data_IF_065861930713
#
_entry.id   IF_065861930713
#
_cell.length_a   1.000
_cell.length_b   1.000
_cell.length_c   1.000
_cell.angle_alpha   90.00
_cell.angle_beta   90.00
_cell.angle_gamma   90.00
#
_symmetry.space_group_name_H-M   'P 1'
#
loop_
_entity.id
_entity.type
_entity.pdbx_description
1 polymer ?
#
# COMPACT_ATOMS: atom_id res chain seq x y z
N UNK A 1 -18.36 1.18 -10.11
CA UNK A 1 -17.93 1.80 -8.76
C UNK A 1 -17.38 0.78 -8.05
N UNK A 2 -15.86 1.36 -7.49
CA UNK A 2 -15.14 0.83 -6.96
C UNK A 2 -15.69 0.38 -5.61
N UNK A 3 -15.23 -1.02 -5.42
CA UNK A 3 -15.81 -2.13 -4.24
C UNK A 3 -14.89 -1.89 -3.29
N UNK A 4 -15.39 -2.04 -2.07
CA UNK A 4 -14.51 -1.73 -0.84
C UNK A 4 -14.99 -3.00 -0.19
N UNK A 5 -13.97 -3.98 0.46
CA UNK A 5 -14.65 -4.65 1.40
C UNK A 5 -13.93 -4.29 2.85
N UNK A 6 -15.07 -4.47 4.21
CA UNK A 6 -14.59 -3.84 5.29
C UNK A 6 -14.51 -5.42 6.14
N UNK A 7 -13.53 -5.81 6.54
CA UNK A 7 -13.51 -6.53 7.93
C UNK A 7 -13.38 -6.02 9.46
N UNK A 8 -14.30 -6.38 10.14
CA UNK A 8 -14.16 -5.21 11.47
C UNK A 8 -15.64 -6.28 12.34
N UNK A 9 -15.05 -6.49 13.10
CA UNK A 9 -16.11 -7.05 13.94
C UNK A 9 -16.56 -6.47 14.87
N UNK A 10 -16.66 -5.11 15.50
CA UNK A 10 -17.16 -4.27 16.14
C UNK A 10 -18.59 -3.67 15.00
N UNK A 11 -20.00 -3.84 15.75
CA UNK A 11 -20.98 -3.70 14.31
C UNK A 11 -21.09 -2.12 14.67
N UNK A 12 -20.61 -1.12 15.41
CA UNK A 12 -20.70 0.34 15.18
C UNK A 12 -19.85 0.83 14.35
N UNK A 13 -18.76 0.41 14.27
CA UNK A 13 -17.56 0.77 13.88
C UNK A 13 -17.51 0.76 12.10
N UNK A 14 -17.86 -0.62 11.69
CA UNK A 14 -18.62 -0.96 10.63
C UNK A 14 -19.33 -0.53 10.16
N UNK A 15 -20.64 -0.25 11.07
CA UNK A 15 -21.95 0.44 10.41
C UNK A 15 -21.57 1.71 9.56
N UNK A 16 -20.82 2.57 10.97
CA UNK A 16 -20.17 3.93 10.58
C UNK A 16 -19.59 3.88 9.27
N UNK A 17 -18.38 3.11 8.88
CA UNK A 17 -17.16 3.00 8.15
C UNK A 17 -18.09 2.77 6.99
N UNK A 18 -19.38 2.11 6.76
CA UNK A 18 -20.37 1.32 5.61
C UNK A 18 -21.01 3.19 5.28
N UNK A 19 -21.70 3.62 6.07
CA UNK A 19 -22.52 4.41 5.71
C UNK A 19 -21.26 5.34 5.24
N UNK A 20 -20.63 5.85 5.67
CA UNK A 20 -19.78 7.10 4.88
C UNK A 20 -19.27 6.96 3.82
N UNK A 21 -18.63 5.33 3.29
CA UNK A 21 -18.59 4.96 1.78
C UNK A 21 -19.13 4.93 0.98
N UNK A 22 -20.66 4.69 1.38
CA UNK A 22 -21.73 4.72 0.75
C UNK A 22 -22.29 5.94 0.02
N UNK A 23 -22.25 6.91 1.50
CA UNK A 23 -22.38 8.63 0.81
C UNK A 23 -20.83 8.80 -0.05
N UNK A 24 -19.78 8.61 -0.01
CA UNK A 24 -19.55 8.67 -1.28
C UNK A 24 -18.96 8.02 -2.42
N UNK A 25 -19.97 7.20 -2.61
CA UNK A 25 -20.02 6.59 -3.89
C UNK A 25 -19.26 5.06 -4.32
N UNK A 26 -19.40 4.52 -3.37
CA UNK A 26 -18.38 2.94 -3.16
C UNK A 26 -19.15 2.03 -3.14
N UNK A 27 -19.24 0.77 -3.92
CA UNK A 27 -19.70 -0.96 -3.60
C UNK A 27 -19.03 -1.15 -2.08
N UNK A 28 -19.86 -1.33 -1.12
CA UNK A 28 -19.44 -1.56 0.21
C UNK A 28 -19.82 -3.31 0.22
N UNK A 29 -19.25 -4.13 0.59
CA UNK A 29 -19.05 -5.07 0.86
C UNK A 29 -18.34 -5.27 2.85
N UNK A 30 -19.02 -6.47 3.37
CA UNK A 30 -18.79 -6.38 4.71
C UNK A 30 -18.46 -7.24 5.22
N UNK A 31 -17.78 -8.00 6.21
CA UNK A 31 -17.04 -8.71 7.02
C UNK A 31 -17.39 -8.83 8.98
N UNK A 32 -17.24 -10.05 8.90
CA UNK A 32 -17.19 -9.98 10.56
C UNK A 32 -15.91 -10.62 11.53
N UNK A 33 -15.30 -11.00 10.18
CA UNK A 33 -14.46 -12.50 10.96
C UNK A 33 -13.27 -11.73 9.88
N UNK A 34 -11.93 -12.39 10.22
CA UNK A 34 -11.29 -12.67 8.85
C UNK A 34 -11.29 -14.16 7.70
N UNK A 35 -11.43 -14.79 8.56
CA UNK A 35 -11.94 -15.57 7.46
C UNK A 35 -13.04 -15.34 6.26
N UNK A 36 -14.19 -14.76 7.07
CA UNK A 36 -15.33 -14.51 6.23
C UNK A 36 -14.73 -13.14 5.35
N UNK A 37 -13.97 -12.43 5.90
CA UNK A 37 -13.04 -11.44 4.87
C UNK A 37 -12.29 -12.11 3.92
N UNK A 38 -12.09 -12.93 3.89
CA UNK A 38 -10.80 -13.41 2.63
C UNK A 38 -11.79 -14.63 1.60
N UNK A 39 -12.61 -15.05 2.32
CA UNK A 39 -13.48 -15.97 1.60
C UNK A 39 -14.14 -14.44 0.46
N UNK A 40 -14.90 -13.32 1.14
CA UNK A 40 -15.61 -12.45 0.31
C UNK A 40 -14.61 -11.54 -0.51
N UNK A 41 -13.02 -11.28 -0.05
CA UNK A 41 -12.32 -10.88 -0.93
C UNK A 41 -12.03 -11.61 -2.73
N UNK A 42 -12.10 -13.26 -2.17
CA UNK A 42 -12.35 -13.93 -3.41
C UNK A 42 -13.24 -14.06 -4.00
N UNK A 43 -14.25 -13.98 -3.69
CA UNK A 43 -15.34 -13.99 -4.23
C UNK A 43 -15.98 -12.86 -5.10
N UNK A 44 -15.42 -11.36 -4.25
CA UNK A 44 -15.83 -10.10 -4.85
C UNK A 44 -14.91 -9.44 -5.69
N UNK A 45 -13.19 -9.56 -5.21
CA UNK A 45 -12.20 -9.16 -5.78
C UNK A 45 -12.46 -8.04 -5.40
N UNK A 46 -12.24 -6.96 -4.54
CA UNK A 46 -12.15 -5.63 -4.27
C UNK A 46 -11.29 -4.72 -4.60
N UNK A 47 -11.18 -4.01 -4.85
CA UNK A 47 -10.09 -3.03 -5.11
C UNK A 47 -9.06 -2.57 -4.13
N UNK A 48 -9.92 -2.23 -2.48
CA UNK A 48 -9.46 -2.34 -1.46
C UNK A 48 -10.46 -2.79 -0.27
N UNK A 49 -9.29 -3.03 0.53
CA UNK A 49 -9.69 -3.74 1.72
C UNK A 49 -9.68 -2.78 3.07
N UNK A 50 -10.35 -2.58 3.66
CA UNK A 50 -10.11 -2.03 5.73
C UNK A 50 -10.28 -2.92 6.47
N UNK A 51 -9.36 -3.23 6.88
CA UNK A 51 -9.03 -4.73 7.61
C UNK A 51 -8.53 -3.89 9.67
N UNK A 52 -9.55 -4.39 10.12
CA UNK A 52 -9.31 -4.45 11.85
C UNK A 52 -8.29 -5.40 11.89
N UNK A 53 -6.98 -5.09 12.85
CA UNK A 53 -5.85 -6.08 13.30
C UNK A 53 -6.34 -6.59 14.37
N UNK A 54 -7.48 -6.74 15.28
CA UNK A 54 -8.02 -6.94 16.21
C UNK A 54 -9.11 -7.93 15.85
N UNK A 55 -8.91 -8.60 15.29
CA UNK A 55 -10.62 -9.59 14.66
C UNK A 55 -10.60 -10.85 15.36
N UNK A 56 -11.75 -11.55 15.60
CA UNK A 56 -11.83 -12.94 17.01
C UNK A 56 -11.47 -14.15 15.27
N UNK A 57 -10.57 -14.84 15.78
CA UNK A 57 -10.31 -16.00 15.59
C UNK A 57 -8.90 -15.52 14.38
N UNK A 58 -8.70 -15.69 13.14
CA UNK A 58 -7.05 -15.31 12.51
C UNK A 58 -7.38 -13.63 12.67
N UNK A 59 -6.15 -13.43 13.17
CA UNK A 59 -5.71 -11.65 13.46
C UNK A 59 -5.42 -11.33 11.74
N UNK A 60 -6.00 -9.69 12.32
CA UNK A 60 -5.92 -9.02 10.92
C UNK A 60 -4.44 -9.29 9.98
N UNK A 61 -3.25 -9.32 10.90
CA UNK A 61 -2.15 -9.47 10.11
C UNK A 61 -2.46 -10.81 9.36
N UNK A 62 -2.38 -11.68 9.83
CA UNK A 62 -2.52 -13.25 8.83
C UNK A 62 -3.32 -13.10 7.69
N UNK A 63 -4.51 -12.01 8.03
CA UNK A 63 -5.48 -11.58 6.86
C UNK A 63 -4.87 -11.03 5.93
N UNK A 64 -4.03 -10.17 6.44
CA UNK A 64 -3.50 -9.40 5.32
C UNK A 64 -2.30 -9.85 4.67
N UNK A 65 -1.48 -10.94 5.30
CA UNK A 65 -0.53 -11.47 4.49
C UNK A 65 -1.05 -12.52 3.32
N UNK A 66 -2.42 -12.98 4.08
CA UNK A 66 -3.11 -14.35 2.95
C UNK A 66 -3.64 -13.24 2.17
N UNK A 67 -3.81 -12.37 2.46
CA UNK A 67 -4.89 -11.25 1.01
C UNK A 67 -3.61 -10.87 0.09
N UNK A 68 -2.43 -10.62 0.33
CA UNK A 68 -1.23 -9.50 -0.28
C UNK A 68 -0.94 -11.22 -0.67
N UNK A 69 -0.59 -12.11 -0.39
CA UNK A 69 -0.35 -13.07 -1.50
C UNK A 69 -1.02 -13.86 -2.67
N UNK A 70 -2.41 -14.07 -2.37
CA UNK A 70 -3.37 -14.07 -3.58
C UNK A 70 -3.64 -12.74 -4.37
N UNK A 71 -3.35 -11.65 -4.02
CA UNK A 71 -4.28 -10.15 -4.65
C UNK A 71 -2.72 -9.28 -4.63
N UNK A 72 -1.61 -9.54 -5.03
CA UNK A 72 -0.65 -8.74 -4.56
C UNK A 72 -1.35 -7.09 -4.84
N UNK A 73 -2.31 -6.55 -6.00
CA UNK A 73 -2.43 -5.60 -6.68
C UNK A 73 -3.85 -4.50 -6.01
N UNK A 74 -4.34 -5.78 -4.68
CA UNK A 74 -5.16 -5.16 -4.12
C UNK A 74 -4.62 -3.81 -2.94
N UNK A 75 -5.54 -2.87 -2.39
CA UNK A 75 -4.87 -1.94 -1.26
C UNK A 75 -5.30 -2.58 -0.58
N UNK A 76 -4.42 -2.45 0.90
CA UNK A 76 -5.00 -3.04 2.33
C UNK A 76 -4.67 -1.95 3.01
N UNK A 77 -5.50 -0.91 3.87
CA UNK A 77 -5.57 -0.07 4.77
C UNK A 77 -5.86 -0.87 6.14
N UNK A 78 -5.08 -0.44 7.29
CA UNK A 78 -5.31 -1.33 8.38
C UNK A 78 -5.99 -0.63 9.15
N UNK A 79 -6.71 -1.11 10.13
CA UNK A 79 -7.14 0.03 11.17
C UNK A 79 -6.63 -0.35 12.73
N UNK A 80 -5.96 0.21 13.62
CA UNK A 80 -5.42 -0.23 14.20
C UNK A 80 -5.62 0.37 15.58
N UNK A 81 -5.49 0.09 17.05
CA UNK A 81 -5.73 0.82 18.07
C UNK A 81 -3.89 1.68 18.37
N UNK A 82 -4.48 2.74 19.40
CA UNK A 82 -3.45 3.41 19.85
C UNK A 82 -2.49 3.53 20.58
N UNK A 83 -2.09 1.93 21.12
CA UNK A 83 -1.30 1.29 21.76
C UNK A 83 0.00 0.61 21.63
N UNK A 84 0.31 0.58 20.20
CA UNK A 84 1.33 -0.07 20.08
C UNK A 84 2.02 0.45 18.91
N UNK A 85 3.11 0.89 18.75
CA UNK A 85 4.22 1.58 17.24
C UNK A 85 4.69 0.08 16.73
N UNK A 86 4.57 -0.63 17.71
CA UNK A 86 5.16 -2.05 16.99
C UNK A 86 4.06 -2.40 15.42
N UNK A 87 2.45 -2.78 16.11
CA UNK A 87 1.43 -2.87 15.44
C UNK A 87 1.30 -2.41 14.24
N UNK A 88 1.88 -1.14 13.99
CA UNK A 88 1.79 -0.40 12.44
C UNK A 88 3.03 -0.76 11.51
N UNK A 89 4.15 -1.02 12.22
CA UNK A 89 5.41 -1.27 11.72
C UNK A 89 5.35 -2.70 10.94
N UNK A 90 4.85 -3.76 12.11
CA UNK A 90 4.19 -4.96 11.53
C UNK A 90 3.53 -5.35 11.06
N UNK A 91 1.73 -4.41 10.64
CA UNK A 91 0.98 -4.62 9.81
C UNK A 91 1.97 -3.83 8.00
N UNK A 92 2.69 -2.77 8.43
CA UNK A 92 2.77 -2.46 7.21
C UNK A 92 4.00 -3.90 6.67
N UNK A 93 4.71 -4.56 7.68
CA UNK A 93 5.82 -5.44 7.57
C UNK A 93 5.06 -6.40 6.78
N UNK A 94 3.47 -6.92 6.69
CA UNK A 94 3.06 -7.79 6.50
C UNK A 94 2.20 -7.73 5.17
N UNK A 95 2.20 -6.67 4.57
CA UNK A 95 2.05 -5.94 3.03
C UNK A 95 1.21 -4.91 3.47
N UNK A 96 0.52 -4.03 3.78
CA UNK A 96 -0.73 -2.90 4.09
C UNK A 96 -0.04 -1.88 3.22
N UNK A 97 -0.57 -1.34 2.54
CA UNK A 97 -0.55 -0.12 1.94
C UNK A 97 -0.61 1.41 2.83
N UNK A 98 -1.32 1.17 3.49
CA UNK A 98 -1.17 2.12 4.81
C UNK A 98 -2.42 1.63 6.09
N UNK A 99 -1.95 2.46 7.53
CA UNK A 99 -3.18 2.50 8.20
C UNK A 99 -3.55 3.83 8.70
N UNK A 100 -4.71 3.63 9.83
CA UNK A 100 -5.06 4.40 10.50
C UNK A 100 -5.73 3.97 11.54
N UNK A 101 -5.33 4.87 12.63
CA UNK A 101 -5.37 4.93 14.15
C UNK A 101 -6.87 5.07 14.60
N UNK A 102 -7.71 4.06 15.75
CA UNK A 102 -8.55 4.16 15.88
C UNK A 102 -8.70 5.61 17.40
N UNK A 103 -9.65 6.00 17.15
CA UNK A 103 -10.74 6.55 16.70
C UNK A 103 -10.72 7.09 15.45
N UNK A 104 -10.99 7.33 14.33
CA UNK A 104 -10.55 7.90 13.30
C UNK A 104 -11.43 8.73 12.56
N UNK A 105 -11.65 9.93 11.81
CA UNK A 105 -11.69 10.88 11.37
C UNK A 105 -12.61 9.98 9.43
N UNK A 106 -13.94 9.81 9.45
CA UNK A 106 -14.52 9.26 7.86
C UNK A 106 -14.02 9.86 7.23
N UNK A 107 -13.61 11.57 6.90
CA UNK A 107 -12.75 12.34 5.47
C UNK A 107 -11.72 11.59 5.66
N UNK A 108 -10.64 11.57 6.59
CA UNK A 108 -9.19 10.60 6.55
C UNK A 108 -9.29 9.22 5.94
N UNK A 109 -10.00 8.51 6.49
CA UNK A 109 -10.27 6.84 5.64
C UNK A 109 -10.83 7.46 4.28
N UNK A 110 -11.31 7.67 3.82
CA UNK A 110 -12.03 8.10 2.73
C UNK A 110 -11.31 8.98 1.50
N UNK A 111 -10.24 9.81 2.33
CA UNK A 111 -8.91 10.42 1.38
C UNK A 111 -8.07 9.19 1.03
N UNK A 112 -7.92 8.46 2.17
CA UNK A 112 -6.76 7.59 1.85
C UNK A 112 -7.08 5.98 1.14
N UNK A 113 -8.00 6.10 1.06
CA UNK A 113 -8.85 4.79 0.27
C UNK A 113 -8.84 5.55 -1.95
N UNK A 114 -9.24 7.02 -1.64
CA UNK A 114 -9.17 7.55 -2.85
C UNK A 114 -7.50 7.24 -3.49
N UNK A 115 -6.88 7.99 -2.44
CA UNK A 115 -5.24 7.87 -2.68
C UNK A 115 -4.67 6.18 -3.44
N UNK A 116 -5.61 5.01 -2.81
CA UNK A 116 -4.60 4.04 -2.77
C UNK A 116 -5.89 3.52 -4.49
N UNK A 117 -6.81 4.13 -4.30
CA UNK A 117 -7.70 3.34 -5.57
C UNK A 117 -6.76 4.14 -6.72
N UNK A 118 -6.53 5.52 -7.04
CA UNK A 118 -5.66 6.34 -7.89
C UNK A 118 -4.34 5.19 -8.24
N UNK A 119 -3.50 4.98 -7.43
CA UNK A 119 -2.73 3.78 -7.44
C UNK A 119 -3.23 2.47 -7.99
N UNK A 120 -3.92 1.97 -7.75
CA UNK A 120 -4.46 0.93 -8.22
C UNK A 120 -4.70 1.01 -9.86
N UNK A 121 -6.11 2.21 -10.13
CA UNK A 121 -6.82 2.49 -11.53
C UNK A 121 -5.80 3.56 -12.24
N UNK A 122 -4.41 3.68 -11.84
CA UNK A 122 -3.79 4.90 -12.83
C UNK A 122 -3.70 3.65 -14.06
N UNK A 123 -3.89 4.28 -15.19
CA UNK A 123 -3.73 3.55 -16.41
C UNK A 123 -3.09 4.93 -17.35
N UNK A 124 -1.85 4.67 -17.42
CA UNK A 124 -1.35 5.79 -18.21
C UNK A 124 -1.24 4.91 -19.53
N UNK A 125 -2.00 6.10 -20.43
CA UNK A 125 -1.81 5.85 -21.98
C UNK A 125 -0.64 6.58 -22.30
N UNK A 126 0.62 5.80 -22.69
CA UNK A 126 1.38 6.26 -23.38
C UNK A 126 2.17 4.95 -24.41
N UNK A 127 2.57 5.34 -25.93
CA UNK A 127 3.23 4.86 -26.65
C UNK A 127 4.42 3.75 -26.12
N UNK A 128 5.36 4.47 -25.23
CA UNK A 128 5.74 3.83 -24.63
C UNK A 128 5.83 3.37 -23.12
N UNK A 129 5.56 2.03 -23.54
CA UNK A 129 4.97 2.01 -21.86
C UNK A 129 6.19 0.84 -20.85
N UNK A 130 7.51 1.14 -21.46
CA UNK A 130 8.13 0.79 -20.32
C UNK A 130 9.53 1.53 -20.41
N UNK A 131 9.43 1.64 -19.19
CA UNK A 131 10.66 2.16 -18.31
C UNK A 131 11.72 1.76 -17.85
N UNK A 132 13.08 1.79 -18.16
CA UNK A 132 14.07 1.28 -17.72
C UNK A 132 15.16 1.85 -16.42
N UNK A 133 16.08 1.08 -15.80
CA UNK A 133 17.03 1.70 -14.77
C UNK A 133 17.54 0.64 -13.85
N UNK A 134 18.63 0.74 -14.65
CA UNK A 134 19.62 -1.12 -14.55
C UNK A 134 19.28 -1.84 -14.62
N UNK A 135 19.08 -2.71 -14.03
CA UNK A 135 18.45 -4.30 -14.42
C UNK A 135 17.14 -4.41 -14.48
N UNK A 136 16.42 -3.36 -13.82
CA UNK A 136 15.10 -3.09 -13.69
C UNK A 136 14.57 -2.82 -15.18
N UNK A 137 13.13 -3.41 -15.61
CA UNK A 137 12.39 -2.72 -16.45
C UNK A 137 10.72 -2.97 -15.87
N UNK A 138 10.09 -1.71 -15.92
CA UNK A 138 8.76 -1.27 -15.44
C UNK A 138 8.04 -0.88 -16.98
N UNK A 139 7.06 -2.06 -16.63
CA UNK A 139 5.85 -1.90 -17.68
C UNK A 139 5.06 -1.01 -17.06
N UNK A 140 4.63 0.10 -17.46
CA UNK A 140 3.66 0.92 -16.91
C UNK A 140 2.30 0.59 -17.30
N UNK A 141 1.93 -0.09 -18.96
CA UNK A 141 0.22 -0.82 -18.80
C UNK A 141 0.14 -1.71 -18.09
N UNK A 142 0.80 -3.05 -17.90
CA UNK A 142 0.56 -3.86 -16.66
C UNK A 142 0.72 -3.60 -15.35
N UNK A 143 1.96 -2.89 -14.96
CA UNK A 143 1.99 -2.19 -13.86
C UNK A 143 2.85 -3.12 -13.01
N UNK A 144 3.72 -4.07 -13.98
CA UNK A 144 4.71 -4.98 -13.40
C UNK A 144 5.94 -4.99 -13.65
N UNK A 145 7.04 -4.75 -12.40
CA UNK A 145 8.53 -4.69 -12.67
C UNK A 145 8.93 -6.04 -12.56
N UNK A 146 10.11 -6.12 -13.22
CA UNK A 146 11.09 -7.13 -13.63
C UNK A 146 12.57 -6.44 -13.41
N UNK A 147 13.31 -7.53 -12.60
CA UNK A 147 14.57 -8.06 -12.51
C UNK A 147 15.44 -8.65 -13.50
N UNK A 148 16.16 -8.31 -14.43
CA UNK A 148 16.94 -9.32 -15.06
C UNK A 148 15.90 -10.39 -15.59
N UNK A 149 15.08 -9.55 -16.19
CA UNK A 149 14.02 -10.41 -16.75
C UNK A 149 12.85 -11.11 -16.23
N UNK A 150 13.07 -11.42 -14.67
CA UNK A 150 12.34 -11.94 -13.56
C UNK A 150 11.07 -11.09 -13.21
N UNK A 151 9.97 -11.67 -13.50
CA UNK A 151 8.91 -10.62 -12.30
C UNK A 151 9.15 -10.47 -11.10
N UNK A 152 9.08 -9.64 -10.69
CA UNK A 152 9.48 -9.17 -9.40
C UNK A 152 7.43 -8.77 -8.43
N UNK A 153 7.34 -9.94 -7.31
CA UNK A 153 6.13 -9.54 -6.82
C UNK A 153 6.07 -8.03 -5.65
N UNK A 154 5.36 -7.08 -6.14
CA UNK A 154 5.43 -6.08 -5.34
C UNK A 154 4.06 -5.16 -5.29
N UNK A 155 3.46 -4.59 -3.95
CA UNK A 155 2.11 -3.94 -4.22
C UNK A 155 2.30 -2.91 -4.67
N UNK A 156 1.38 -2.15 -4.65
CA UNK A 156 0.77 -1.04 -5.25
C UNK A 156 1.75 0.32 -5.63
N UNK A 157 1.86 0.18 -3.76
CA UNK A 157 3.07 1.41 -2.99
C UNK A 157 4.27 1.26 -3.18
N UNK A 158 4.77 0.23 -3.59
CA UNK A 158 6.29 -0.03 -4.29
C UNK A 158 6.19 0.09 -5.34
N UNK A 159 5.59 0.25 -6.15
CA UNK A 159 5.50 0.14 -8.00
C UNK A 159 5.40 1.57 -8.01
N UNK A 160 4.95 2.47 -7.30
CA UNK A 160 4.72 4.10 -7.14
C UNK A 160 6.27 4.15 -6.99
N UNK A 161 6.64 3.84 -5.58
CA UNK A 161 8.34 4.35 -4.99
C UNK A 161 9.11 3.60 -6.37
N UNK A 162 9.27 2.89 -6.78
CA UNK A 162 9.66 2.62 -7.57
C UNK A 162 9.92 2.87 -9.32
N UNK A 163 8.70 3.59 -9.20
CA UNK A 163 8.73 4.25 -10.96
C UNK A 163 9.36 5.78 -10.27
N UNK A 164 8.79 6.35 -9.20
CA UNK A 164 9.35 7.57 -8.77
C UNK A 164 11.08 7.60 -9.09
N UNK A 165 11.58 6.46 -8.70
CA UNK A 165 12.86 6.50 -8.33
C UNK A 165 13.66 6.39 -9.37
N UNK A 166 12.71 5.59 -10.61
CA UNK A 166 13.42 5.13 -12.05
C UNK A 166 13.42 6.09 -13.18
N UNK A 167 11.97 6.94 -13.13
CA UNK A 167 12.34 8.06 -13.78
C UNK A 167 12.85 9.03 -13.32
N UNK A 168 13.56 9.21 -11.88
CA UNK A 168 13.84 10.55 -11.38
C UNK A 168 15.80 10.29 -11.05
N UNK A 169 16.67 9.65 -11.79
CA UNK A 169 17.45 8.61 -11.22
C UNK A 169 18.84 10.21 -11.13
N UNK A 170 19.39 9.58 -9.72
CA UNK A 170 19.89 10.37 -9.01
C UNK A 170 19.66 11.77 -8.16
N UNK A 171 18.14 11.89 -8.47
CA UNK A 171 17.25 12.56 -7.70
C UNK A 171 17.67 12.32 -6.09
N UNK A 172 17.68 13.27 -4.95
CA UNK A 172 17.43 13.04 -3.67
C UNK A 172 16.07 13.29 -3.38
N UNK A 173 15.08 12.99 -2.81
CA UNK A 173 13.82 12.84 -2.50
C UNK A 173 13.68 12.84 -0.88
N UNK A 174 13.00 13.76 -0.23
CA UNK A 174 13.04 14.28 1.10
C UNK A 174 11.73 13.28 1.74
N UNK A 175 11.65 12.77 2.73
CA UNK A 175 10.17 11.96 3.06
C UNK A 175 8.67 12.42 3.03
N UNK A 176 9.12 13.94 3.07
CA UNK A 176 7.67 14.52 2.76
C UNK A 176 6.98 14.75 1.49
N UNK A 177 8.14 14.69 0.34
CA UNK A 177 8.03 14.83 -0.93
C UNK A 177 7.94 13.22 -1.54
N UNK A 178 8.54 12.04 -0.99
CA UNK A 178 8.11 10.97 -1.05
C UNK A 178 6.43 10.40 -0.62
N UNK A 179 6.17 10.96 0.31
CA UNK A 179 4.59 10.92 1.28
C UNK A 179 3.87 11.62 0.13
N UNK A 180 4.05 12.76 -0.06
CA UNK A 180 2.92 13.45 -1.11
C UNK A 180 2.64 13.00 -2.53
N UNK A 181 3.86 12.60 -3.65
CA UNK A 181 3.75 11.97 -4.40
C UNK A 181 3.41 10.50 -4.56
N UNK A 182 3.72 10.05 -3.24
CA UNK A 182 3.48 8.07 -3.21
C UNK A 182 1.76 8.51 -2.45
N UNK A 183 1.37 9.17 -1.26
CA UNK A 183 -0.23 9.07 -1.01
C UNK A 183 -0.84 9.97 -0.88
N UNK A 184 -0.36 11.15 -1.78
CA UNK A 184 -0.88 12.36 -2.32
C UNK A 184 -0.89 13.74 -0.21
N UNK A 185 -1.20 15.20 -1.33
CA UNK A 185 -1.08 15.92 -0.61
C UNK A 185 -1.68 16.36 0.62
N UNK A 186 -2.97 15.49 0.68
CA UNK A 186 -3.66 15.22 1.76
C UNK A 186 -3.13 14.34 2.59
N UNK A 187 -2.57 13.78 2.69
CA UNK A 187 -2.21 12.52 3.32
C UNK A 187 -1.80 13.08 4.80
N UNK A 188 -2.94 12.63 6.03
CA UNK A 188 -2.30 13.45 7.24
C UNK A 188 -1.87 11.87 8.04
N UNK A 189 -0.98 11.50 7.58
CA UNK A 189 -0.14 10.08 7.97
C UNK A 189 0.97 10.88 8.78
N UNK A 190 1.69 9.72 9.61
CA UNK A 190 3.52 10.05 9.82
C UNK A 190 3.99 9.41 8.79
N UNK A 191 4.97 10.33 8.41
CA UNK A 191 6.14 10.25 7.11
C UNK A 191 7.37 8.75 7.16
N UNK A 192 6.67 7.99 8.49
CA UNK A 192 7.64 7.07 8.90
C UNK A 192 7.38 5.83 8.25
N UNK A 193 6.20 5.56 7.51
CA UNK A 193 5.41 5.03 6.53
C UNK A 193 6.15 4.74 5.18
N UNK A 194 6.96 6.19 4.35
CA UNK A 194 7.72 5.77 3.42
C UNK A 194 8.69 4.84 4.28
N UNK A 195 9.65 5.07 5.17
CA UNK A 195 10.76 4.24 5.67
C UNK A 195 10.73 2.79 5.32
N UNK A 196 9.18 2.36 6.01
CA UNK A 196 8.61 1.01 6.08
C UNK A 196 8.45 0.32 4.64
N UNK A 197 7.89 1.08 3.94
CA UNK A 197 7.82 0.68 2.29
C UNK A 197 9.28 0.79 1.46
N UNK A 198 10.12 1.70 1.95
CA UNK A 198 11.79 1.23 1.28
C UNK A 198 12.45 0.59 2.33
N UNK A 199 11.97 0.30 3.45
CA UNK A 199 13.35 -0.98 3.87
C UNK A 199 12.04 -2.40 3.02
N UNK A 200 10.95 -1.99 3.01
CA UNK A 200 10.23 -3.31 2.05
C UNK A 200 10.46 -3.93 0.50
N UNK A 201 10.82 -2.50 -0.31
CA UNK A 201 11.03 -2.54 -1.20
C UNK A 201 12.43 -2.80 -1.11
N UNK A 202 13.62 -2.73 -0.50
CA UNK A 202 14.76 -3.16 -0.78
C UNK A 202 14.62 -4.62 -0.19
N UNK A 203 14.09 -5.08 0.31
CA UNK A 203 14.06 -6.65 0.70
C UNK A 203 13.76 -7.42 -0.79
N UNK A 204 13.26 -6.70 -1.78
CA UNK A 204 12.57 -7.41 -2.71
C UNK A 204 13.94 -7.26 -4.09
N UNK A 205 14.43 -5.91 -4.14
CA UNK A 205 15.58 -5.16 -4.97
C UNK A 205 17.00 -5.66 -4.96
N UNK A 206 17.19 -5.96 -3.67
CA UNK A 206 18.40 -5.44 -3.19
C UNK A 206 18.69 -6.60 -3.10
N UNK A 207 20.00 -7.14 -3.11
CA UNK A 207 21.02 -8.43 -2.60
C UNK A 207 21.33 -8.10 -1.12
N UNK A 208 21.53 -7.09 -0.65
CA UNK A 208 21.74 -6.96 0.49
C UNK A 208 21.06 -5.85 1.14
N UNK A 209 19.80 -5.87 1.59
CA UNK A 209 19.05 -4.74 2.04
C UNK A 209 19.87 -3.81 3.13
N UNK A 210 20.46 -4.10 4.07
CA UNK A 210 21.10 -3.22 5.04
C UNK A 210 22.23 -2.75 4.41
N UNK A 211 22.57 -3.27 2.72
CA UNK A 211 23.92 -2.41 2.06
C UNK A 211 23.39 -2.10 0.41
N UNK A 212 22.27 -1.58 0.63
CA UNK A 212 21.59 -1.25 -0.47
C UNK A 212 22.61 -0.74 -1.80
N UNK A 213 22.16 -1.23 -3.25
CA UNK A 213 22.88 -0.91 -4.03
C UNK A 213 22.31 0.53 -4.63
N UNK A 214 21.07 -0.03 -5.20
CA UNK A 214 20.29 1.18 -5.72
C UNK A 214 19.17 1.71 -5.05
N UNK A 215 18.68 1.74 -4.02
CA UNK A 215 18.03 3.21 -2.90
C UNK A 215 18.98 3.07 -1.96
N UNK A 216 19.42 4.20 -1.98
CA UNK A 216 20.54 4.69 -1.06
C UNK A 216 19.75 5.80 -0.10
N UNK A 217 20.24 5.54 0.77
CA UNK A 217 19.50 6.67 1.74
C UNK A 217 21.04 7.93 1.95
N UNK A 218 20.23 9.02 1.46
CA UNK A 218 20.82 10.33 1.49
C UNK A 218 20.99 11.18 2.84
N UNK A 219 21.94 10.93 4.08
CA UNK A 219 21.73 11.28 5.45
C UNK A 219 21.44 12.52 5.32
N UNK A 220 20.22 12.70 6.05
CA UNK A 220 20.01 13.93 6.64
C UNK A 220 18.94 14.75 5.33
N UNK A 221 18.88 13.96 4.29
CA UNK A 221 17.92 14.30 3.19
C UNK A 221 16.45 12.95 3.12
N UNK A 222 16.88 11.90 2.79
CA UNK A 222 16.38 10.99 2.40
C UNK A 222 16.89 10.16 1.62
N UNK A 223 16.23 9.58 0.57
CA UNK A 223 16.17 8.58 0.07
C UNK A 223 16.92 8.92 -1.97
N UNK A 224 17.48 8.12 -2.48
CA UNK A 224 18.07 8.30 -4.06
C UNK A 224 18.20 7.10 -4.45
N UNK A 225 17.50 7.23 -6.10
CA UNK A 225 18.04 6.09 -6.96
C UNK A 225 19.40 6.40 -7.37
N UNK A 226 20.32 5.11 -7.54
CA UNK A 226 21.09 4.96 -8.07
C UNK A 226 21.26 4.12 -9.41
N UNK A 227 21.67 4.26 -10.25
CA UNK A 227 21.91 3.76 -11.75
C UNK A 227 23.55 2.92 -11.50
N UNK A 228 23.53 1.66 -11.44
CA UNK A 228 24.88 1.00 -10.61
C UNK A 228 25.19 0.67 -11.89
#
# INVERSE_FOLDING_TARGET
>A
MDKILIVEDEPSIRGFVKVNLKMNNFDVIEAETGEEGIEKAREHKPQVIILDIMLPGIDGLEVCKTLRQEFPNMGIIMLTAKSQDTDKVLGLEYGADDYIIKPFNPLELTLRIKAILRRVNAVEKSDDNIITGGPFKIDLYSKKIYKDEEEIDITPTEYLLMKIFIENPGKAFNRDELLDLVWGYDFMGDSKIVDVNIRRLRSKIEETPSEPKFIKTVWGTGYRWQNT
#
